data_IF_552936323320
#
_entry.id   IF_552936323320
#
_cell.length_a   1.000
_cell.length_b   1.000
_cell.length_c   1.000
_cell.angle_alpha   90.00
_cell.angle_beta   90.00
_cell.angle_gamma   90.00
#
_symmetry.space_group_name_H-M   'P 1'
#
loop_
_entity.id
_entity.type
_entity.pdbx_description
1 polymer ?
#
# COMPACT_ATOMS: atom_id res chain seq x y z
N UNK A 1 48.53 -51.56 32.95
CA UNK A 1 47.69 -51.51 33.46
C UNK A 1 46.06 -50.75 32.76
N UNK A 2 45.59 -51.10 31.40
CA UNK A 2 44.53 -50.63 30.62
C UNK A 2 43.58 -49.73 31.08
N UNK A 3 43.11 -48.59 31.44
CA UNK A 3 41.10 -48.29 31.64
C UNK A 3 40.85 -48.21 30.90
N UNK A 4 39.62 -49.11 29.96
CA UNK A 4 38.52 -49.31 29.37
C UNK A 4 37.44 -48.80 30.17
N UNK A 5 37.33 -47.31 29.39
CA UNK A 5 36.53 -46.61 30.05
C UNK A 5 35.05 -46.84 28.74
N UNK A 6 34.32 -47.92 28.54
CA UNK A 6 32.94 -47.21 28.21
C UNK A 6 32.36 -45.89 27.35
N UNK A 7 31.68 -46.39 25.94
CA UNK A 7 31.40 -45.78 25.20
C UNK A 7 29.60 -45.88 25.45
N UNK A 8 29.15 -44.56 26.02
CA UNK A 8 27.63 -45.16 26.27
C UNK A 8 27.07 -44.74 24.99
N UNK A 9 26.08 -46.09 24.67
CA UNK A 9 25.27 -46.64 23.51
C UNK A 9 23.90 -45.58 24.36
N UNK A 10 24.12 -44.52 22.80
CA UNK A 10 23.22 -43.48 23.04
C UNK A 10 21.83 -43.89 22.40
N UNK A 11 21.18 -44.16 22.73
CA UNK A 11 19.89 -45.09 22.53
C UNK A 11 19.32 -44.47 21.52
N UNK A 12 19.23 -45.48 20.01
CA UNK A 12 18.05 -45.00 18.91
C UNK A 12 16.70 -44.43 19.17
N UNK A 13 16.36 -44.86 20.03
CA UNK A 13 15.00 -43.57 20.64
C UNK A 13 15.41 -42.22 20.77
N UNK A 14 16.90 -41.76 21.55
CA UNK A 14 16.97 -40.56 21.76
C UNK A 14 17.35 -39.64 19.98
N UNK A 15 17.62 -40.85 19.10
CA UNK A 15 18.18 -39.76 18.00
C UNK A 15 16.41 -40.15 17.39
N UNK A 16 15.68 -41.26 17.19
CA UNK A 16 14.49 -40.88 16.58
C UNK A 16 13.59 -39.92 16.97
N UNK A 17 13.25 -39.40 18.33
CA UNK A 17 12.60 -38.31 19.00
C UNK A 17 13.56 -37.08 18.88
N UNK A 18 14.85 -36.92 18.53
CA UNK A 18 15.42 -36.05 17.72
C UNK A 18 15.06 -35.73 16.23
N UNK A 19 14.39 -36.79 15.60
CA UNK A 19 14.36 -36.79 14.17
C UNK A 19 13.08 -36.56 14.24
N UNK A 20 12.25 -36.22 15.09
CA UNK A 20 10.59 -36.52 14.74
C UNK A 20 10.54 -35.00 15.39
N UNK A 21 11.14 -34.63 16.29
CA UNK A 21 11.24 -32.99 16.64
C UNK A 21 11.87 -32.16 15.33
N UNK A 22 12.83 -32.74 14.69
CA UNK A 22 13.06 -31.78 13.18
C UNK A 22 12.21 -31.52 12.81
N UNK A 23 11.50 -32.85 12.02
CA UNK A 23 10.26 -32.49 11.27
C UNK A 23 9.29 -32.38 11.41
N UNK A 24 8.86 -32.27 12.64
CA UNK A 24 7.73 -31.60 13.34
C UNK A 24 7.83 -29.86 13.40
N UNK A 25 9.51 -29.87 13.67
CA UNK A 25 9.87 -28.32 13.71
C UNK A 25 9.75 -27.82 11.79
N UNK A 26 10.22 -28.22 11.11
CA UNK A 26 10.38 -28.00 9.70
C UNK A 26 8.57 -27.92 9.23
N UNK A 27 7.78 -28.96 9.96
CA UNK A 27 6.09 -28.21 9.72
C UNK A 27 6.01 -27.42 10.28
N UNK A 28 6.03 -27.34 11.51
CA UNK A 28 5.98 -26.31 11.90
C UNK A 28 6.34 -24.33 11.26
N UNK A 29 7.43 -25.16 10.90
CA UNK A 29 8.21 -23.53 10.01
C UNK A 29 7.42 -23.56 8.92
N UNK A 30 6.73 -25.06 7.91
CA UNK A 30 6.54 -25.05 6.95
C UNK A 30 4.89 -24.01 6.83
N UNK A 31 4.34 -23.81 8.12
CA UNK A 31 2.65 -23.09 8.47
C UNK A 31 3.32 -21.97 8.15
N UNK A 32 4.35 -21.15 8.22
CA UNK A 32 4.29 -19.51 8.46
C UNK A 32 4.74 -19.47 7.00
N UNK A 33 4.36 -19.94 5.73
CA UNK A 33 4.85 -19.23 4.11
C UNK A 33 3.56 -19.24 3.71
N UNK A 34 2.94 -18.36 4.89
CA UNK A 34 1.19 -17.89 4.12
C UNK A 34 1.88 -16.82 3.19
N UNK A 35 1.97 -17.02 2.08
CA UNK A 35 2.13 -15.61 0.78
C UNK A 35 2.29 -14.64 1.43
N UNK A 36 2.82 -13.88 1.37
CA UNK A 36 2.90 -12.41 1.60
C UNK A 36 1.21 -11.72 1.05
N UNK A 37 0.27 -11.15 2.03
CA UNK A 37 -0.98 -10.95 1.36
C UNK A 37 -0.38 -9.41 1.23
N UNK A 38 -1.13 -8.83 -0.28
CA UNK A 38 -0.49 -7.64 -0.70
C UNK A 38 -1.97 -7.35 -0.46
N UNK A 39 -2.11 -5.84 -0.97
CA UNK A 39 -2.96 -5.09 -1.07
C UNK A 39 -3.99 -4.59 -2.49
N UNK A 40 -3.11 -4.63 -3.47
CA UNK A 40 -3.50 -3.97 -4.63
C UNK A 40 -2.91 -4.86 -6.16
N UNK A 41 -2.32 -5.93 -5.49
CA UNK A 41 -2.01 -7.14 -6.46
C UNK A 41 -1.78 -8.74 -5.95
N UNK A 42 -2.73 -9.22 -6.93
CA UNK A 42 -2.21 -10.87 -6.45
C UNK A 42 -1.00 -11.66 -5.75
N UNK A 43 -0.05 -10.69 -6.31
CA UNK A 43 1.36 -11.30 -6.05
C UNK A 43 2.93 -10.02 -5.71
N UNK A 44 2.29 -8.89 -5.17
CA UNK A 44 2.92 -7.85 -4.29
C UNK A 44 4.11 -7.08 -5.28
N UNK A 45 3.70 -7.47 -7.15
CA UNK A 45 4.87 -6.86 -7.59
C UNK A 45 4.41 -6.44 -8.64
N UNK A 46 3.19 -6.70 -9.22
CA UNK A 46 2.47 -6.36 -10.61
C UNK A 46 1.92 -4.46 -10.53
N UNK A 47 2.21 -3.97 -9.58
CA UNK A 47 1.34 -2.78 -9.16
C UNK A 47 2.50 -1.76 -8.76
N UNK A 48 4.10 -2.14 -8.55
CA UNK A 48 4.78 -1.05 -7.98
C UNK A 48 5.60 -0.37 -9.48
N UNK A 49 4.90 -0.40 -10.23
CA UNK A 49 5.62 0.22 -11.48
C UNK A 49 4.80 0.95 -12.34
N UNK A 50 5.28 1.94 -13.09
CA UNK A 50 4.20 2.71 -13.83
C UNK A 50 4.17 1.92 -15.06
N UNK A 51 2.58 2.08 -15.42
CA UNK A 51 2.27 1.05 -16.53
C UNK A 51 0.71 1.83 -17.20
N UNK A 52 0.73 2.20 -18.05
CA UNK A 52 -0.43 3.21 -18.80
C UNK A 52 -0.60 2.14 -19.85
N UNK A 53 -2.29 1.59 -19.73
CA UNK A 53 -3.13 1.07 -20.91
C UNK A 53 -4.28 1.94 -21.26
N UNK A 54 -3.99 2.78 -21.96
CA UNK A 54 -4.85 3.53 -22.59
C UNK A 54 -5.60 2.48 -24.02
N UNK A 55 -7.32 2.31 -23.49
CA UNK A 55 -8.02 1.63 -24.07
C UNK A 55 -8.41 0.61 -24.00
N UNK A 56 -7.42 -0.22 -22.89
CA UNK A 56 -8.27 -1.27 -21.71
C UNK A 56 -9.36 -0.65 -21.52
N UNK A 57 -10.37 -2.17 -20.62
CA UNK A 57 -11.02 -2.11 -19.97
C UNK A 57 -10.94 -2.70 -18.60
N UNK A 58 -11.59 -1.73 -17.81
CA UNK A 58 -11.45 -2.17 -16.22
C UNK A 58 -12.85 -2.93 -16.29
N UNK A 59 -12.28 -3.99 -14.86
CA UNK A 59 -13.15 -4.69 -14.16
C UNK A 59 -13.70 -4.85 -12.88
N UNK A 60 -14.82 -4.22 -12.20
CA UNK A 60 -14.89 -4.12 -10.84
C UNK A 60 -16.12 -4.81 -10.03
N UNK A 61 -16.55 -5.57 -9.44
CA UNK A 61 -17.85 -6.03 -8.85
C UNK A 61 -18.22 -6.87 -9.94
N UNK A 62 -17.60 -7.54 -10.71
CA UNK A 62 -18.25 -8.10 -12.46
C UNK A 62 -18.39 -6.95 -13.30
N UNK A 63 -18.95 -5.52 -13.33
CA UNK A 63 -19.20 -4.60 -14.04
C UNK A 63 -17.55 -4.14 -15.02
N UNK A 64 -17.82 -3.94 -16.09
CA UNK A 64 -17.08 -3.44 -16.32
C UNK A 64 -16.80 -1.47 -16.97
N UNK A 65 -16.02 -0.72 -16.65
CA UNK A 65 -15.79 0.26 -16.51
C UNK A 65 -14.46 0.89 -17.36
N UNK A 66 -14.79 2.03 -17.82
CA UNK A 66 -14.12 3.03 -18.91
C UNK A 66 -12.55 3.47 -18.04
N UNK A 67 -11.52 3.47 -17.74
CA UNK A 67 -10.68 3.81 -17.36
C UNK A 67 -9.57 5.13 -17.87
N UNK A 68 -9.87 6.22 -16.93
CA UNK A 68 -9.11 7.05 -17.41
C UNK A 68 -7.83 7.22 -18.37
N UNK A 69 -8.30 8.00 -19.59
CA UNK A 69 -6.92 8.02 -20.52
C UNK A 69 -5.56 8.68 -19.78
N UNK A 70 -4.40 8.14 -19.93
CA UNK A 70 -3.27 8.76 -18.87
C UNK A 70 -2.68 9.43 -19.70
N UNK A 71 -2.10 10.91 -19.85
CA UNK A 71 -1.17 11.83 -21.05
C UNK A 71 -0.03 11.76 -19.86
N UNK A 72 0.89 11.41 -20.37
CA UNK A 72 2.66 11.39 -19.51
C UNK A 72 2.87 12.66 -19.65
N UNK A 73 2.59 13.09 -21.09
CA UNK A 73 3.08 14.82 -21.48
C UNK A 73 2.58 15.84 -20.47
N UNK A 74 1.42 15.57 -19.90
CA UNK A 74 0.81 16.54 -18.91
C UNK A 74 1.41 16.84 -17.68
N UNK A 75 2.48 17.61 -17.75
CA UNK A 75 2.53 17.55 -16.58
C UNK A 75 1.16 18.74 -15.73
N UNK A 76 1.04 18.30 -14.69
CA UNK A 76 -0.12 19.00 -14.21
C UNK A 76 0.56 20.38 -13.28
N UNK A 77 0.67 21.32 -14.36
CA UNK A 77 1.03 22.31 -14.38
C UNK A 77 -0.01 22.64 -12.95
N UNK A 78 0.36 23.05 -11.55
CA UNK A 78 0.02 23.44 -10.87
C UNK A 78 0.29 25.00 -11.01
N UNK A 79 -0.99 25.46 -11.35
CA UNK A 79 -1.15 26.97 -11.20
C UNK A 79 -1.33 27.48 -10.29
N UNK A 80 0.36 27.93 -9.85
CA UNK A 80 0.09 28.63 -8.61
C UNK A 80 -0.12 30.04 -9.20
N UNK A 81 -1.46 30.49 -8.79
CA UNK A 81 -2.05 31.50 -8.96
C UNK A 81 -1.48 32.46 -8.21
N UNK A 82 -1.50 33.74 -8.62
CA UNK A 82 -0.41 34.66 -8.04
C UNK A 82 -1.37 35.17 -6.79
N UNK A 83 -1.16 35.08 -5.65
CA UNK A 83 -1.62 35.20 -4.14
C UNK A 83 -2.04 33.78 -3.60
N UNK A 84 -1.65 32.54 -4.36
CA UNK A 84 -1.97 31.51 -2.83
C UNK A 84 -0.92 31.42 -1.54
N UNK A 85 -1.38 31.80 -0.88
CA UNK A 85 -0.23 31.73 0.70
C UNK A 85 0.40 30.57 0.48
N UNK A 86 2.19 30.95 0.49
CA UNK A 86 2.79 29.56 0.54
C UNK A 86 2.62 28.89 2.07
N UNK A 87 2.15 27.86 2.00
CA UNK A 87 1.95 27.14 3.25
C UNK A 87 3.70 26.71 3.87
N UNK A 88 4.04 26.37 5.06
CA UNK A 88 4.98 26.09 5.95
C UNK A 88 4.83 25.44 6.54
N UNK A 89 5.76 24.89 6.96
CA UNK A 89 5.72 23.84 8.11
C UNK A 89 5.90 22.01 7.68
N UNK A 90 5.89 21.33 8.57
CA UNK A 90 5.69 19.96 8.22
C UNK A 90 4.77 19.47 7.51
N UNK A 91 4.72 18.42 6.63
CA UNK A 91 3.65 18.12 5.85
C UNK A 91 3.12 16.73 6.66
N UNK A 92 1.99 16.66 6.93
CA UNK A 92 1.69 15.39 7.82
C UNK A 92 0.55 14.98 7.33
N UNK A 93 -0.04 13.85 7.35
CA UNK A 93 -1.20 12.52 6.81
C UNK A 93 -1.68 12.22 8.11
N UNK A 94 -3.25 12.21 8.09
CA UNK A 94 -3.86 11.15 9.28
C UNK A 94 -5.30 10.86 8.78
N UNK A 95 -5.35 9.69 8.46
CA UNK A 95 -6.49 8.91 8.32
C UNK A 95 -7.19 8.17 8.71
N UNK A 96 -7.81 8.51 9.33
CA UNK A 96 -9.02 8.01 10.60
C UNK A 96 -10.13 6.80 9.29
N UNK A 97 -9.82 5.78 10.05
CA UNK A 97 -10.54 4.59 9.39
C UNK A 97 -12.44 4.83 9.91
N UNK A 98 -12.32 5.15 11.15
CA UNK A 98 -13.34 5.46 12.11
C UNK A 98 -14.63 6.26 11.17
N UNK A 99 -14.16 7.37 10.92
CA UNK A 99 -15.02 8.04 10.35
C UNK A 99 -14.46 8.59 8.50
N UNK A 100 -13.91 7.42 8.11
CA UNK A 100 -13.24 7.06 6.52
C UNK A 100 -12.85 8.60 6.11
N UNK A 101 -12.17 8.82 6.99
CA UNK A 101 -11.34 10.49 6.36
C UNK A 101 -10.03 11.20 6.29
N UNK A 102 -9.28 11.77 5.37
CA UNK A 102 -8.32 11.92 5.43
C UNK A 102 -7.89 13.22 5.33
N UNK A 103 -7.02 13.66 6.45
CA UNK A 103 -6.65 15.17 6.53
C UNK A 103 -5.37 15.25 6.55
N UNK A 104 -4.41 16.38 5.57
CA UNK A 104 -3.55 16.80 5.15
C UNK A 104 -3.17 17.63 5.97
N UNK A 105 -1.86 18.34 6.85
CA UNK A 105 -1.73 19.32 7.22
C UNK A 105 -0.19 19.51 6.58
N UNK A 106 -0.40 21.01 6.76
CA UNK A 106 1.24 21.92 6.47
C UNK A 106 1.17 22.64 7.72
N UNK A 107 2.40 22.04 8.33
CA UNK A 107 2.29 22.82 10.00
C UNK A 107 1.01 23.11 10.54
N UNK A 108 0.43 23.52 10.91
CA UNK A 108 -0.97 23.92 11.57
C UNK A 108 -2.56 24.07 11.20
N UNK A 109 -1.84 24.05 9.78
CA UNK A 109 -3.09 24.54 8.89
C UNK A 109 -3.41 23.37 8.05
N UNK A 110 -5.01 22.80 7.96
CA UNK A 110 -5.79 21.85 7.48
C UNK A 110 -4.90 22.25 5.75
N UNK A 111 -4.57 21.40 5.00
CA UNK A 111 -4.47 21.36 3.55
C UNK A 111 -5.83 21.13 2.60
N UNK A 112 -5.62 19.50 3.68
CA UNK A 112 -6.74 19.18 2.83
C UNK A 112 -7.64 18.03 3.58
N UNK A 113 -9.00 18.16 3.58
CA UNK A 113 -9.72 17.13 3.94
C UNK A 113 -10.52 16.63 3.09
N UNK A 114 -10.83 14.92 3.27
CA UNK A 114 -11.74 14.50 2.10
C UNK A 114 -12.50 12.94 2.51
N UNK A 115 -13.37 12.55 2.31
CA UNK A 115 -13.62 11.12 2.54
C UNK A 115 -12.97 10.18 1.73
N UNK A 116 -12.63 8.75 2.16
CA UNK A 116 -12.33 7.68 1.45
C UNK A 116 -12.78 6.72 1.87
N UNK A 117 -12.55 5.34 1.11
CA UNK A 117 -12.65 4.28 1.40
C UNK A 117 -11.53 3.15 1.64
N UNK A 118 -11.11 2.87 2.83
CA UNK A 118 -10.18 1.77 3.28
C UNK A 118 -10.83 0.71 2.62
N UNK A 119 -9.95 -0.17 3.79
CA UNK A 119 -9.71 -1.60 3.42
C UNK A 119 -10.88 -2.48 3.76
N UNK A 120 -12.32 -2.82 3.04
CA UNK A 120 -13.07 -3.74 3.05
C UNK A 120 -13.25 -5.53 3.61
N UNK A 121 -12.15 -5.54 2.13
CA UNK A 121 -11.79 -7.00 1.71
C UNK A 121 -10.24 -7.36 2.48
N UNK A 122 -9.73 -6.60 2.54
CA UNK A 122 -8.68 -6.77 3.43
C UNK A 122 -7.55 -5.47 4.35
N UNK A 123 -7.62 -5.89 5.44
CA UNK A 123 -8.11 -4.61 6.17
C UNK A 123 -6.88 -3.65 6.09
N UNK A 124 -7.24 -2.13 6.03
CA UNK A 124 -5.89 -0.89 6.24
C UNK A 124 -4.61 -0.98 7.46
N UNK A 125 -3.58 -1.39 7.37
CA UNK A 125 -2.81 -1.37 8.40
C UNK A 125 -3.09 -0.09 8.99
N UNK A 126 -2.86 0.12 10.18
CA UNK A 126 -3.02 0.74 11.59
C UNK A 126 -1.16 1.27 11.98
N UNK A 127 -0.94 2.84 11.92
CA UNK A 127 -0.04 2.88 12.74
C UNK A 127 0.70 3.89 11.58
N UNK A 128 2.09 4.31 11.62
CA UNK A 128 3.03 4.96 11.22
C UNK A 128 3.47 4.78 10.34
N UNK A 129 3.44 5.39 8.87
CA UNK A 129 3.98 5.47 7.58
C UNK A 129 4.61 6.28 7.29
N UNK A 130 5.59 5.90 6.00
CA UNK A 130 5.98 7.11 5.63
C UNK A 130 6.03 6.80 3.70
N UNK A 131 5.73 7.90 2.95
CA UNK A 131 5.36 7.65 1.30
C UNK A 131 6.93 7.26 0.91
N UNK A 132 7.14 6.07 0.35
CA UNK A 132 8.46 5.64 -0.32
C UNK A 132 8.31 5.68 -1.35
N UNK A 133 6.76 5.33 -2.51
CA UNK A 133 7.14 6.02 -3.95
C UNK A 133 5.73 6.30 -4.24
N UNK A 134 6.03 7.19 -5.38
CA UNK A 134 4.92 7.93 -6.17
C UNK A 134 5.07 7.60 -7.30
N UNK A 135 3.75 7.20 -8.68
CA UNK A 135 3.63 6.75 -9.68
C UNK A 135 2.42 7.68 -10.11
N UNK A 136 3.12 8.18 -11.41
CA UNK A 136 1.47 8.46 -11.91
C UNK A 136 0.18 7.79 -12.21
N UNK A 137 0.70 6.59 -12.86
CA UNK A 137 -0.46 5.20 -12.93
C UNK A 137 0.06 4.22 -12.99
N UNK A 138 -0.40 3.04 -12.60
CA UNK A 138 -0.22 1.54 -12.95
C UNK A 138 -1.51 0.94 -12.86
N UNK A 139 -1.33 -0.46 -13.35
CA UNK A 139 -2.33 -1.78 -13.43
C UNK A 139 -2.30 -2.14 -11.89
N UNK A 140 -3.69 -2.15 -11.41
CA UNK A 140 -4.17 -2.82 -10.04
C UNK A 140 -4.90 -4.22 -10.53
N UNK A 141 -4.70 -5.09 -9.95
CA UNK A 141 -5.31 -6.49 -10.02
C UNK A 141 -5.02 -7.58 -8.73
N UNK A 142 -6.46 -8.01 -8.62
CA UNK A 142 -6.57 -8.61 -7.35
C UNK A 142 -8.36 -9.05 -6.64
N UNK A 143 -8.08 -9.82 -5.82
CA UNK A 143 -9.22 -10.53 -5.49
C UNK A 143 -9.56 -11.56 -6.29
N UNK A 144 -10.45 -12.55 -6.34
CA UNK A 144 -11.37 -13.49 -6.24
C UNK A 144 -12.71 -13.79 -6.48
N UNK A 145 -12.87 -14.26 -7.43
CA UNK A 145 -14.68 -14.24 -7.50
C UNK A 145 -15.18 -13.03 -6.97
N UNK A 146 -16.12 -12.84 -6.44
CA UNK A 146 -17.30 -11.78 -6.29
C UNK A 146 -15.99 -10.72 -6.31
N UNK A 147 -15.52 -10.40 -5.26
CA UNK A 147 -14.19 -9.35 -5.44
C UNK A 147 -13.22 -9.12 -5.98
N UNK A 148 -13.31 -9.99 -7.41
CA UNK A 148 -12.12 -9.40 -7.91
C UNK A 148 -12.20 -8.24 -8.73
N UNK A 149 -10.86 -7.73 -9.18
CA UNK A 149 -10.67 -6.48 -9.64
C UNK A 149 -9.37 -6.68 -10.82
N UNK A 150 -9.54 -5.84 -12.14
CA UNK A 150 -8.68 -5.35 -13.21
C UNK A 150 -9.21 -4.08 -13.37
N UNK A 151 -8.01 -3.33 -12.90
CA UNK A 151 -8.10 -1.56 -12.76
C UNK A 151 -6.72 -1.34 -13.61
N UNK A 152 -6.53 -0.71 -14.87
CA UNK A 152 -5.58 -0.12 -15.51
C UNK A 152 -5.09 1.21 -14.96
N UNK A 153 -4.42 1.63 -15.19
CA UNK A 153 -4.58 3.23 -15.10
C UNK A 153 -4.99 4.00 -13.46
N UNK A 154 -5.05 2.89 -12.67
CA UNK A 154 -4.65 4.03 -11.51
C UNK A 154 -4.39 4.89 -10.73
N UNK A 155 -4.49 6.24 -10.64
CA UNK A 155 -3.91 7.37 -11.01
C UNK A 155 -3.00 7.46 -9.45
N UNK A 156 -2.36 8.49 -9.71
CA UNK A 156 -1.82 9.22 -8.39
C UNK A 156 -1.52 8.46 -7.03
N UNK A 157 -0.90 7.09 -7.35
CA UNK A 157 -0.51 6.32 -6.32
C UNK A 157 0.83 6.35 -5.53
N UNK A 158 0.15 6.45 -4.64
CA UNK A 158 1.28 7.44 -3.32
C UNK A 158 1.75 5.83 -2.44
N UNK A 159 2.48 4.92 -2.42
CA UNK A 159 3.09 4.07 -1.89
C UNK A 159 3.50 4.20 -0.27
N UNK A 160 3.34 3.53 0.72
CA UNK A 160 3.73 3.39 2.01
C UNK A 160 4.17 2.42 2.22
N UNK A 161 4.88 2.88 3.47
CA UNK A 161 5.65 1.26 4.26
C UNK A 161 5.62 2.10 5.80
N UNK A 162 6.74 1.08 7.05
CA UNK A 162 6.20 1.06 8.23
C UNK A 162 6.72 0.15 8.78
N UNK A 163 7.00 -0.05 10.40
CA UNK A 163 8.09 -1.37 10.84
C UNK A 163 7.06 -2.26 10.86
N UNK A 164 5.55 -2.16 10.72
CA UNK A 164 4.75 -3.84 10.62
C UNK A 164 4.49 -3.46 8.81
N UNK A 165 4.39 -2.94 8.06
CA UNK A 165 4.30 -3.12 6.65
C UNK A 165 5.56 -2.65 5.76
N UNK A 166 5.68 -4.18 5.22
CA UNK A 166 7.17 -3.99 4.53
C UNK A 166 6.36 -3.17 3.12
N UNK A 167 7.30 -2.05 2.05
CA UNK A 167 7.33 -1.93 1.34
C UNK A 167 6.55 -2.67 -0.18
N UNK A 168 7.01 -3.85 -0.31
CA UNK A 168 6.59 -4.75 -1.25
C UNK A 168 4.67 -5.13 -1.18
N UNK A 169 4.43 -4.97 -0.09
CA UNK A 169 3.37 -5.33 0.07
C UNK A 169 1.95 -4.51 -0.62
N UNK A 170 2.33 -3.46 -1.13
CA UNK A 170 1.84 -2.31 -1.95
C UNK A 170 0.58 -1.36 -1.64
N UNK A 171 0.82 -0.95 -0.15
CA UNK A 171 -0.50 -0.33 0.36
C UNK A 171 -0.04 1.09 -0.18
N UNK A 172 -1.53 1.73 -0.44
CA UNK A 172 -1.02 3.07 -1.23
C UNK A 172 -2.50 3.60 -0.86
N UNK A 173 -2.24 5.22 -0.97
CA UNK A 173 -3.53 5.96 -1.48
C UNK A 173 -3.33 6.64 -2.62
N UNK A 174 -4.50 6.33 -3.32
CA UNK A 174 -4.31 6.68 -4.61
C UNK A 174 -5.79 6.67 -5.23
N UNK A 175 -5.96 7.50 -6.62
CA UNK A 175 -7.22 7.45 -7.48
C UNK A 175 -8.11 6.69 -7.47
N UNK A 176 -9.63 6.71 -7.27
CA UNK A 176 -10.60 5.33 -7.45
C UNK A 176 -11.57 6.21 -8.44
N UNK A 177 -11.39 5.14 -10.10
CA UNK A 177 -12.33 6.01 -10.78
C UNK A 177 -13.69 4.98 -10.79
N UNK A 178 -13.67 3.71 -10.50
CA UNK A 178 -14.46 2.64 -10.28
C UNK A 178 -15.70 2.72 -9.52
N UNK A 179 -15.47 3.79 -8.69
CA UNK A 179 -16.62 4.07 -7.50
C UNK A 179 -16.47 5.26 -6.99
N UNK A 180 -18.02 5.50 -6.22
CA UNK A 180 -18.08 6.97 -5.30
C UNK A 180 -18.14 6.46 -3.78
N UNK A 181 -18.01 5.48 -3.70
CA UNK A 181 -18.78 5.40 -2.07
C UNK A 181 -17.76 5.43 -0.87
N UNK A 182 -17.23 6.80 -0.71
CA UNK A 182 -16.35 7.47 -0.59
C UNK A 182 -16.95 7.94 0.97
N UNK A 183 -16.33 7.36 2.23
CA UNK A 183 -17.40 7.23 3.48
C UNK A 183 -17.28 6.29 4.15
N UNK A 184 -17.35 5.14 3.33
CA UNK A 184 -17.28 3.57 3.76
C UNK A 184 -16.10 2.47 3.02
N UNK A 185 -15.57 1.55 3.73
CA UNK A 185 -14.81 0.65 3.44
C UNK A 185 -15.41 0.10 1.82
N UNK A 186 -14.36 0.53 1.17
CA UNK A 186 -14.55 -0.31 -0.64
C UNK A 186 -13.17 -1.14 -1.47
N UNK A 187 -11.88 -1.39 -0.46
CA UNK A 187 -10.25 -1.73 -1.03
C UNK A 187 -10.10 -3.32 -0.45
N UNK A 188 -9.00 -3.36 -1.44
CA UNK A 188 -8.21 -4.42 -0.37
C UNK A 188 -7.04 -4.13 0.06
N UNK A 189 -7.57 -3.01 0.71
CA UNK A 189 -6.18 -2.36 2.02
C UNK A 189 -6.00 -1.17 1.72
N UNK A 190 -5.40 -0.65 0.68
CA UNK A 190 -5.41 0.77 -0.16
C UNK A 190 -6.67 1.93 0.33
N UNK A 191 -6.01 2.96 0.43
CA UNK A 191 -6.94 3.92 1.24
C UNK A 191 -6.94 5.08 -0.36
N UNK A 192 -8.55 4.34 -0.65
CA UNK A 192 -8.87 5.01 -2.22
C UNK A 192 -9.37 6.57 -1.95
N UNK A 193 -9.39 7.29 -2.46
CA UNK A 193 -9.74 8.74 -3.00
C UNK A 193 -10.32 9.09 -4.21
N UNK A 194 -11.29 10.33 -4.35
CA UNK A 194 -11.04 11.04 -5.10
C UNK A 194 -10.69 11.40 -6.25
N UNK A 195 -10.33 11.14 -7.17
CA UNK A 195 -9.01 11.47 -8.18
C UNK A 195 -8.69 12.96 -8.25
N UNK A 196 -9.55 13.67 -8.22
CA UNK A 196 -8.87 14.93 -7.98
C UNK A 196 -8.58 15.25 -6.81
N UNK A 197 -9.16 14.67 -5.59
CA UNK A 197 -8.13 15.07 -3.90
C UNK A 197 -6.99 14.25 -4.54
N UNK A 198 -6.95 13.14 -5.06
CA UNK A 198 -5.89 12.11 -4.86
C UNK A 198 -4.52 13.13 -6.00
N UNK A 199 -4.80 13.55 -6.94
CA UNK A 199 -4.33 14.61 -7.78
C UNK A 199 -3.71 15.70 -6.81
N UNK A 200 -4.31 16.16 -6.38
CA UNK A 200 -3.96 17.76 -5.13
C UNK A 200 -3.17 17.14 -4.28
N UNK A 201 -3.38 15.90 -3.79
CA UNK A 201 -2.30 15.27 -2.25
C UNK A 201 -1.24 15.06 -3.46
N UNK A 202 -1.34 14.18 -3.85
CA UNK A 202 0.18 13.95 -5.08
C UNK A 202 1.37 14.66 -4.94
N UNK A 203 0.35 15.85 -5.40
CA UNK A 203 1.44 17.09 -6.27
C UNK A 203 2.51 17.82 -4.95
N UNK A 204 0.93 17.58 -3.64
CA UNK A 204 1.34 18.33 -2.52
C UNK A 204 2.44 18.01 -1.31
N UNK A 205 2.65 16.30 -1.61
CA UNK A 205 2.94 15.36 -0.69
C UNK A 205 4.53 15.33 -1.16
N UNK A 206 5.38 15.53 -0.34
CA UNK A 206 6.83 14.51 -0.49
C UNK A 206 7.11 13.32 -0.72
N UNK A 207 8.20 12.71 -1.12
CA UNK A 207 8.95 13.22 -2.14
C UNK A 207 8.19 14.20 -2.93
N UNK A 208 8.91 15.57 -3.35
CA UNK A 208 8.72 16.13 -4.34
C UNK A 208 8.71 15.59 -5.53
N UNK A 209 7.52 15.67 -6.09
CA UNK A 209 7.40 14.92 -7.82
C UNK A 209 8.33 15.40 -8.72
N UNK A 210 9.36 14.58 -9.51
CA UNK A 210 10.43 14.83 -10.11
C UNK A 210 10.11 14.35 -11.33
N UNK A 211 8.66 13.60 -11.87
CA UNK A 211 8.80 12.37 -12.74
C UNK A 211 7.51 11.96 -12.92
N UNK A 212 7.18 10.98 -13.50
CA UNK A 212 6.48 9.96 -13.79
C UNK A 212 6.09 8.97 -12.28
N UNK A 213 7.61 8.66 -11.75
CA UNK A 213 8.25 7.86 -10.78
C UNK A 213 8.71 8.67 -9.83
N UNK A 214 8.59 8.71 -8.63
CA UNK A 214 9.71 9.13 -7.44
C UNK A 214 10.00 8.17 -6.76
N UNK A 215 10.76 8.13 -6.22
CA UNK A 215 11.22 7.64 -5.04
C UNK A 215 11.84 8.02 -3.90
N UNK A 216 11.31 8.33 -2.64
CA UNK A 216 11.70 8.57 -1.62
C UNK A 216 13.59 8.42 -1.31
N UNK A 217 14.21 9.64 -0.79
CA UNK A 217 15.72 8.88 -0.23
C UNK A 217 16.03 9.68 0.90
N UNK A 218 17.38 9.91 1.57
CA UNK A 218 17.51 10.66 2.52
C UNK A 218 17.41 12.17 2.51
N UNK A 219 18.03 13.02 1.51
CA UNK A 219 17.50 14.17 0.48
C UNK A 219 16.08 14.23 0.24
N UNK A 220 15.19 13.42 0.12
CA UNK A 220 13.65 13.80 -0.65
C UNK A 220 12.91 12.79 0.47
N UNK A 221 12.77 12.94 1.56
CA UNK A 221 11.99 12.23 2.31
C UNK A 221 10.52 12.10 1.97
N UNK A 222 10.05 11.09 2.33
CA UNK A 222 8.54 10.69 2.25
C UNK A 222 7.48 11.71 3.10
N UNK A 223 6.45 11.87 2.63
CA UNK A 223 5.65 12.72 3.62
C UNK A 223 4.79 11.08 5.17
N UNK A 224 4.77 11.74 6.18
CA UNK A 224 4.03 10.48 7.34
C UNK A 224 2.83 10.75 7.44
N UNK A 225 2.10 9.14 7.27
CA UNK A 225 0.84 9.60 7.51
C UNK A 225 0.89 8.35 8.90
N UNK A 226 -0.23 8.62 9.74
CA UNK A 226 -0.60 7.69 10.40
C UNK A 226 -1.92 7.55 9.95
N UNK A 227 -2.41 5.97 10.44
CA UNK A 227 -3.57 5.69 10.20
C UNK A 227 -3.76 5.11 11.60
N UNK A 228 -5.20 5.42 12.14
CA UNK A 228 -5.81 4.73 13.24
C UNK A 228 -7.26 4.62 12.81
N UNK A 229 -7.63 4.12 13.98
CA UNK A 229 -9.40 3.68 14.32
C UNK A 229 -9.52 2.13 13.24
N UNK A 230 -10.77 2.16 13.62
CA UNK A 230 -11.07 0.87 13.08
C UNK A 230 -12.56 1.41 11.92
N UNK A 231 -12.38 0.12 10.79
CA UNK A 231 -13.17 0.62 9.77
C UNK A 231 -14.90 -0.05 10.19
N UNK A 232 -15.58 0.68 9.68
CA UNK A 232 -16.92 0.46 10.07
C UNK A 232 -17.90 -0.70 8.98
#
# INVERSE_FOLDING_TARGET
MARKKSIKKISWLNFALFFLAMIAGIFILQKSIVGATCANTGNCKESLSLKIENGAVATFSGQKITPPQIDLTKTDESRRVLGEAVLTGEKRIYVDLTTQTLTAYQGDVVFLQTKISSGKWFPTPTGEFTIWEKIRATKMSGGQGADYYYLPNVPYVMFFSGSGVAAGRGFSLHGAYWHNNFGHPMSHGCVNMRQVDAQKLYYWVDPSTNGNVTLSTGDNPGTKIIIYGEAP
#
